data_IF_317622233360
#
_entry.id   IF_317622233360
#
_cell.length_a   1.000
_cell.length_b   1.000
_cell.length_c   1.000
_cell.angle_alpha   90.00
_cell.angle_beta   90.00
_cell.angle_gamma   90.00
#
_symmetry.space_group_name_H-M   'P 1'
#
loop_
_entity.id
_entity.type
_entity.pdbx_description
1 polymer ?
#
# COMPACT_ATOMS: atom_id res chain seq x y z
N UNK A 1 6.27 -11.76 6.18
CA UNK A 1 4.92 -10.97 6.37
C UNK A 1 5.04 -9.60 6.04
N UNK A 2 4.15 -9.48 5.14
CA UNK A 2 4.11 -7.57 4.09
C UNK A 2 3.37 -6.89 4.98
N UNK A 3 3.52 -5.89 4.83
CA UNK A 3 2.72 -4.24 5.39
C UNK A 3 2.08 -4.08 4.02
N UNK A 4 1.21 -3.36 4.11
CA UNK A 4 0.56 -2.45 2.91
C UNK A 4 0.46 -0.65 3.34
N UNK A 5 1.08 0.09 2.53
CA UNK A 5 0.94 1.21 3.12
C UNK A 5 0.19 1.89 1.71
N UNK A 6 -1.11 2.97 2.83
CA UNK A 6 -1.85 3.33 1.88
C UNK A 6 -1.76 5.00 2.61
N UNK A 7 -1.91 6.05 1.30
CA UNK A 7 -2.66 7.29 1.85
C UNK A 7 -4.36 7.25 1.78
N UNK A 8 -4.78 7.62 2.62
CA UNK A 8 -6.26 8.25 2.76
C UNK A 8 -6.75 9.97 2.33
N UNK A 9 -5.64 10.40 1.93
CA UNK A 9 -5.86 11.46 1.26
C UNK A 9 -5.35 11.84 -0.04
N UNK A 10 -4.23 11.31 -0.73
CA UNK A 10 -3.70 11.44 -2.01
C UNK A 10 -2.40 10.45 -2.27
N UNK A 11 -2.14 10.44 -3.67
CA UNK A 11 -1.77 9.36 -3.80
C UNK A 11 0.12 10.16 -4.11
N UNK A 12 -0.19 11.66 -4.15
CA UNK A 12 0.78 12.19 -4.12
C UNK A 12 1.74 12.14 -2.85
N UNK A 13 1.25 12.40 -1.38
CA UNK A 13 1.81 12.27 -0.34
C UNK A 13 1.76 10.44 0.09
N UNK A 14 1.60 9.61 -0.79
CA UNK A 14 1.94 8.14 -0.04
C UNK A 14 3.16 7.96 -0.79
N UNK A 15 3.09 8.64 -2.41
CA UNK A 15 4.81 8.22 -2.94
C UNK A 15 6.10 9.43 -2.13
N UNK A 16 5.38 10.39 -1.47
CA UNK A 16 6.61 11.58 -1.08
C UNK A 16 6.70 10.72 0.42
N UNK A 17 6.15 10.01 1.46
CA UNK A 17 6.00 9.59 2.80
C UNK A 17 7.00 8.30 2.17
N UNK A 18 6.57 7.64 1.09
CA UNK A 18 7.56 5.82 0.61
C UNK A 18 9.04 6.95 0.25
N UNK A 19 8.97 7.68 -0.45
CA UNK A 19 10.22 8.01 -0.69
C UNK A 19 11.21 8.54 0.49
N UNK A 20 10.22 9.08 1.51
CA UNK A 20 11.05 9.69 2.24
C UNK A 20 11.81 8.24 3.02
N UNK A 21 10.54 7.02 3.15
CA UNK A 21 11.27 5.73 3.58
C UNK A 21 12.28 5.31 2.84
N UNK A 22 12.78 5.55 1.53
CA UNK A 22 13.72 5.15 0.62
C UNK A 22 12.74 3.86 -0.14
N UNK A 23 11.18 3.32 -0.13
CA UNK A 23 10.65 2.82 -1.14
C UNK A 23 11.05 3.49 -2.29
N UNK A 24 11.77 2.03 -2.82
CA UNK A 24 11.47 2.43 -4.38
C UNK A 24 10.54 3.06 -5.22
N UNK A 25 9.84 3.44 -6.31
CA UNK A 25 8.89 3.99 -6.71
C UNK A 25 8.06 2.79 -7.71
N UNK A 26 8.85 1.54 -7.76
CA UNK A 26 8.33 0.26 -8.50
C UNK A 26 7.62 -0.31 -7.61
N UNK A 27 7.69 -0.34 -6.28
CA UNK A 27 7.13 -1.13 -5.22
C UNK A 27 5.83 -0.57 -5.00
N UNK A 28 5.15 0.51 -6.32
CA UNK A 28 3.26 0.83 -5.89
C UNK A 28 2.81 0.00 -6.75
N UNK A 29 2.09 -1.10 -5.66
CA UNK A 29 0.65 -1.50 -7.07
C UNK A 29 -0.18 -0.78 -6.95
N UNK A 30 -0.32 -0.12 -7.87
CA UNK A 30 -1.76 0.65 -8.56
C UNK A 30 -2.55 1.77 -7.03
N UNK A 31 -2.49 1.67 -5.78
CA UNK A 31 -3.36 2.35 -5.14
C UNK A 31 -2.20 2.30 -3.75
N UNK A 32 -1.16 1.38 -3.38
CA UNK A 32 -0.80 1.05 -2.26
C UNK A 32 1.14 0.91 -2.47
N UNK A 33 1.39 0.61 -1.62
CA UNK A 33 3.24 0.63 -1.80
C UNK A 33 3.48 -0.91 -0.48
N UNK A 34 3.70 -1.86 -1.11
CA UNK A 34 4.00 -3.10 -0.25
C UNK A 34 5.35 -2.63 0.25
N UNK A 35 5.41 -3.23 1.34
CA UNK A 35 6.65 -2.91 2.40
C UNK A 35 7.05 -4.17 3.30
N UNK A 36 7.98 -4.54 3.12
CA UNK A 36 8.64 -5.59 4.36
C UNK A 36 8.85 -5.47 5.28
N UNK A 37 8.11 -6.28 6.34
CA UNK A 37 7.98 -6.42 7.51
C UNK A 37 8.84 -5.48 9.01
N UNK A 38 10.36 -5.31 7.70
CA UNK A 38 11.51 -4.43 8.44
C UNK A 38 11.37 -3.34 8.75
N UNK A 39 10.35 -2.40 7.70
CA UNK A 39 9.84 -1.20 7.33
C UNK A 39 8.72 -0.93 7.53
N UNK A 40 8.05 -1.72 8.61
CA UNK A 40 6.65 -1.91 9.45
C UNK A 40 6.89 -0.12 10.72
N UNK A 41 8.20 -1.25 11.14
CA UNK A 41 8.81 -0.32 12.57
C UNK A 41 9.15 1.28 11.73
N UNK A 42 9.95 1.45 10.85
CA UNK A 42 10.66 2.79 10.17
C UNK A 42 9.13 3.34 9.66
N UNK A 43 8.29 2.99 9.30
CA UNK A 43 6.83 3.25 8.70
C UNK A 43 6.02 4.27 9.94
N UNK A 44 6.25 3.01 10.91
CA UNK A 44 5.52 4.00 11.87
C UNK A 44 6.40 5.05 12.65
N UNK A 45 7.72 5.20 12.88
CA UNK A 45 8.37 5.87 13.55
C UNK A 45 8.40 7.38 12.48
N UNK A 46 8.02 7.21 11.27
CA UNK A 46 7.99 8.68 10.20
C UNK A 46 6.74 9.45 10.40
N UNK A 47 6.24 8.37 11.31
CA UNK A 47 4.20 8.95 11.53
C UNK A 47 3.36 8.40 10.99
N UNK A 48 3.66 7.02 10.27
CA UNK A 48 2.29 6.67 10.17
C UNK A 48 1.56 5.78 11.03
N UNK A 49 0.29 5.49 10.64
CA UNK A 49 -0.18 4.66 11.54
C UNK A 49 -0.78 3.23 11.98
N UNK A 50 -0.60 2.65 12.72
CA UNK A 50 -0.65 1.22 12.33
C UNK A 50 -1.74 0.88 12.81
N UNK A 51 -2.79 0.62 11.70
CA UNK A 51 -4.44 -0.05 11.33
C UNK A 51 -4.18 -1.48 11.29
N UNK A 52 -5.31 -1.62 11.85
CA UNK A 52 -5.92 -3.46 11.66
C UNK A 52 -6.72 -3.50 10.14
N UNK A 53 -6.30 -4.27 9.80
CA UNK A 53 -6.65 -4.36 8.03
C UNK A 53 -8.32 -4.16 8.03
N UNK A 54 -8.96 -4.24 8.79
CA UNK A 54 -10.16 -4.13 8.62
C UNK A 54 -10.62 -2.50 8.73
N UNK A 55 -9.71 -1.78 9.24
CA UNK A 55 -9.76 -0.38 9.70
C UNK A 55 -9.30 0.22 8.14
N UNK A 56 -8.25 -0.36 7.93
CA UNK A 56 -7.99 0.12 6.61
C UNK A 56 -8.69 -0.31 5.36
N UNK A 57 -9.51 -0.75 5.42
CA UNK A 57 -10.79 -1.20 4.08
C UNK A 57 -11.69 -0.28 4.38
N UNK A 58 -12.06 -0.11 5.14
CA UNK A 58 -12.99 1.07 5.96
C UNK A 58 -12.64 2.45 5.03
N UNK A 59 -11.27 2.87 5.86
CA UNK A 59 -10.79 4.50 5.28
C UNK A 59 -10.58 4.30 3.76
N UNK A 60 -9.99 3.28 3.30
CA UNK A 60 -9.90 3.25 1.85
C UNK A 60 -11.46 3.61 1.08
N UNK A 61 -12.45 2.78 1.70
CA UNK A 61 -13.57 2.67 1.09
C UNK A 61 -14.70 4.17 0.93
N UNK A 62 -14.26 4.92 2.64
CA UNK A 62 -14.70 6.34 2.69
C UNK A 62 -13.92 7.42 2.08
N UNK A 63 -12.64 7.39 1.65
CA UNK A 63 -11.42 8.11 0.46
C UNK A 63 -12.23 7.85 -0.76
N UNK A 64 -12.71 7.17 -1.03
CA UNK A 64 -12.98 6.47 -2.79
C UNK A 64 -11.39 6.22 -3.58
N UNK A 65 -10.64 5.74 -2.37
CA UNK A 65 -9.31 5.56 -3.58
C UNK A 65 -9.32 3.84 -3.72
N UNK A 66 -10.35 3.26 -3.08
CA UNK A 66 -10.70 1.75 -3.23
C UNK A 66 -10.59 1.34 -4.85
N UNK A 67 -9.40 0.76 -5.78
CA UNK A 67 -9.71 0.77 -6.84
C UNK A 67 -9.71 -0.97 -6.77
N UNK A 68 -10.91 -1.86 -6.67
CA UNK A 68 -11.51 -2.59 -6.02
C UNK A 68 -11.34 -3.55 -7.95
N UNK A 69 -9.87 -4.60 -7.72
CA UNK A 69 -9.71 -5.21 -8.96
C UNK A 69 -11.21 -5.56 -9.34
N UNK A 70 -11.41 -5.01 -10.48
CA UNK A 70 -12.77 -5.72 -11.20
C UNK A 70 -12.38 -7.21 -11.54
N UNK A 71 -13.21 -8.18 -11.14
CA UNK A 71 -12.73 -10.06 -11.63
C UNK A 71 -12.55 -10.43 -12.90
N UNK A 72 -12.40 -9.68 -13.73
CA UNK A 72 -11.89 -9.64 -15.59
C UNK A 72 -10.79 -10.25 -15.44
N UNK A 73 -9.49 -9.79 -14.94
CA UNK A 73 -8.92 -10.16 -15.40
C UNK A 73 -7.23 -11.06 -14.20
N UNK A 74 -8.13 -12.40 -14.05
CA UNK A 74 -6.83 -13.08 -13.85
C UNK A 74 -6.81 -14.23 -14.49
N UNK A 75 -5.47 -13.70 -15.42
CA UNK A 75 -4.67 -13.94 -16.55
C UNK A 75 -3.16 -13.98 -16.03
N UNK A 76 -2.78 -15.06 -15.83
CA UNK A 76 -0.99 -15.68 -15.99
C UNK A 76 0.08 -14.23 -15.20
N UNK A 77 0.18 -15.08 -14.60
CA UNK A 77 1.38 -14.91 -13.89
C UNK A 77 2.15 -15.44 -13.26
N UNK A 78 2.69 -16.82 -14.06
CA UNK A 78 4.15 -16.78 -14.06
C UNK A 78 4.16 -18.33 -12.68
N UNK A 79 3.69 -19.70 -12.88
CA UNK A 79 4.52 -20.44 -12.33
C UNK A 79 5.47 -21.21 -13.45
N UNK A 80 6.68 -20.88 -12.55
CA UNK A 80 8.35 -21.19 -12.56
C UNK A 80 8.26 -22.66 -12.50
N UNK A 81 9.26 -23.13 -13.98
CA UNK A 81 9.62 -24.67 -13.76
C UNK A 81 10.75 -25.23 -13.08
#
# INVERSE_FOLDING_TARGET
>A
MWSHLVSDDSYEELHRFARALGVPRRAFDRDHYDLPAQRYADALAAGALGIGSKELVARLTAAGLRRRKTRGERGEAGRNP
#
